data_IF_597772709523
#
_entry.id   IF_597772709523
#
_cell.length_a   1.000
_cell.length_b   1.000
_cell.length_c   1.000
_cell.angle_alpha   90.00
_cell.angle_beta   90.00
_cell.angle_gamma   90.00
#
_symmetry.space_group_name_H-M   'P 1'
#
loop_
_entity.id
_entity.type
_entity.pdbx_description
1 polymer ?
#
# COMPACT_ATOMS: atom_id res chain seq x y z
N UNK A 1 21.46 -7.80 -1.64
CA UNK A 1 20.00 -7.46 -1.35
C UNK A 1 19.25 -6.49 -2.28
N UNK A 2 18.78 -6.47 -3.38
CA UNK A 2 18.80 -5.48 -4.29
C UNK A 2 17.23 -4.29 -3.85
N UNK A 3 17.41 -3.04 -4.74
CA UNK A 3 16.44 -2.13 -4.01
C UNK A 3 14.90 -2.57 -3.61
N UNK A 4 14.25 -3.54 -4.57
CA UNK A 4 12.94 -3.66 -4.32
C UNK A 4 13.39 -4.67 -2.75
N UNK A 5 13.92 -5.15 -2.58
CA UNK A 5 13.82 -6.33 -1.79
C UNK A 5 14.33 -5.44 -0.22
N UNK A 6 14.82 -4.67 -0.40
CA UNK A 6 15.97 -3.79 0.48
C UNK A 6 14.02 -2.65 0.81
N UNK A 7 13.88 -1.85 -0.32
CA UNK A 7 12.35 -1.25 0.03
C UNK A 7 11.17 -2.15 0.75
N UNK A 8 11.16 -3.37 0.53
CA UNK A 8 10.42 -3.74 1.21
C UNK A 8 10.76 -4.24 2.55
N UNK A 9 12.20 -4.80 2.86
CA UNK A 9 12.39 -4.85 4.30
C UNK A 9 12.57 -4.08 4.86
N UNK A 10 12.47 -2.57 4.75
CA UNK A 10 12.81 -1.55 5.06
C UNK A 10 11.35 -1.15 5.79
N UNK A 11 10.61 -0.78 4.67
CA UNK A 11 9.12 -0.64 5.12
C UNK A 11 8.23 -1.91 6.36
N UNK A 12 8.21 -2.59 5.66
CA UNK A 12 8.16 -3.99 6.90
C UNK A 12 8.37 -3.71 8.34
N UNK A 13 9.97 -3.25 8.64
CA UNK A 13 10.51 -3.63 9.68
C UNK A 13 10.17 -1.91 10.47
N UNK A 14 9.91 -1.19 9.55
CA UNK A 14 9.63 0.38 10.51
C UNK A 14 8.37 0.25 10.92
N UNK A 15 7.28 -0.84 9.99
CA UNK A 15 5.78 -0.52 10.46
C UNK A 15 5.97 -1.94 11.94
N UNK A 16 7.02 -2.91 12.11
CA UNK A 16 7.12 -3.10 12.93
C UNK A 16 7.64 -2.49 14.19
N UNK A 17 8.30 -1.63 14.33
CA UNK A 17 8.98 -0.74 14.80
C UNK A 17 7.67 0.20 15.03
N UNK A 18 7.24 0.55 14.36
CA UNK A 18 6.05 1.35 15.07
C UNK A 18 4.61 0.87 15.63
N UNK A 19 4.46 -0.73 15.54
CA UNK A 19 3.90 -2.01 16.58
C UNK A 19 4.05 -1.76 17.79
N UNK A 20 5.46 -2.15 17.71
CA UNK A 20 6.29 -2.24 19.37
C UNK A 20 6.27 -0.83 20.24
N UNK A 21 6.11 0.04 19.73
CA UNK A 21 6.44 1.61 20.40
C UNK A 21 5.63 1.69 20.78
N UNK A 22 4.70 1.03 22.08
CA UNK A 22 3.28 1.51 22.32
C UNK A 22 3.47 3.03 22.47
N UNK A 23 4.04 3.79 23.36
CA UNK A 23 3.73 5.05 23.89
C UNK A 23 4.25 6.02 22.67
N UNK A 24 4.93 5.93 21.52
CA UNK A 24 4.86 6.94 20.41
C UNK A 24 4.19 6.00 19.14
N UNK A 25 3.89 5.54 19.38
CA UNK A 25 2.87 5.20 17.74
C UNK A 25 2.12 5.73 17.53
N UNK A 26 1.16 6.40 18.40
CA UNK A 26 0.06 7.11 18.19
C UNK A 26 0.55 8.48 17.52
N UNK A 27 1.85 9.17 18.23
CA UNK A 27 1.89 10.01 17.56
C UNK A 27 2.72 10.03 16.17
N UNK A 28 3.41 8.73 16.24
CA UNK A 28 4.27 8.98 14.61
C UNK A 28 3.18 8.28 14.06
N UNK A 29 2.20 7.73 13.85
CA UNK A 29 0.89 7.69 12.93
C UNK A 29 0.09 8.87 12.57
N UNK A 30 0.42 9.97 13.89
CA UNK A 30 -0.63 11.12 13.54
C UNK A 30 -0.03 11.72 12.56
N UNK A 31 2.08 11.74 12.75
CA UNK A 31 2.56 12.78 11.90
C UNK A 31 2.95 12.01 10.29
N UNK A 32 3.17 10.48 10.36
CA UNK A 32 3.01 10.46 9.26
C UNK A 32 1.43 10.49 8.04
N UNK A 33 0.32 10.44 8.76
CA UNK A 33 -0.91 11.19 8.04
C UNK A 33 -0.82 12.51 7.95
N UNK A 34 0.03 13.61 8.14
CA UNK A 34 0.31 14.84 7.95
C UNK A 34 1.15 14.82 6.65
N UNK A 35 1.61 13.87 6.04
CA UNK A 35 2.81 13.54 4.77
C UNK A 35 1.55 13.18 3.62
N UNK A 36 0.62 12.63 4.04
CA UNK A 36 -0.30 12.04 2.36
C UNK A 36 -0.24 13.48 1.58
N UNK A 37 0.20 13.06 0.21
CA UNK A 37 -0.21 13.82 -0.80
C UNK A 37 0.82 14.84 -1.17
N UNK A 38 1.70 14.67 -0.34
CA UNK A 38 3.13 15.32 -0.08
C UNK A 38 4.29 14.50 -0.70
N UNK A 39 5.22 15.31 -1.30
CA UNK A 39 6.33 15.03 -1.76
C UNK A 39 7.82 14.38 -0.26
N UNK A 40 8.29 13.76 -0.56
CA UNK A 40 9.32 13.38 0.29
C UNK A 40 10.18 14.65 0.39
N UNK A 41 10.59 14.94 1.32
CA UNK A 41 11.28 16.06 1.53
C UNK A 41 10.65 17.17 1.89
N UNK A 42 9.21 17.23 1.89
CA UNK A 42 8.30 18.43 2.25
C UNK A 42 8.08 19.02 4.32
N UNK A 43 8.07 17.79 4.52
CA UNK A 43 7.92 17.38 5.44
C UNK A 43 8.86 16.95 6.71
N UNK A 44 9.77 17.58 7.45
CA UNK A 44 10.84 17.39 7.89
C UNK A 44 10.60 16.80 9.32
N UNK A 45 8.96 17.12 9.99
CA UNK A 45 8.94 15.77 10.79
C UNK A 45 8.87 14.26 10.99
N UNK A 46 9.21 13.91 9.00
CA UNK A 46 8.64 12.54 8.51
C UNK A 46 10.83 12.12 7.91
N UNK A 47 11.10 12.76 8.66
CA UNK A 47 12.69 12.22 7.56
C UNK A 47 13.46 11.52 8.67
N UNK A 48 13.39 11.33 10.27
CA UNK A 48 13.68 10.38 10.92
C UNK A 48 12.99 8.68 10.52
N UNK A 49 11.18 9.05 10.48
CA UNK A 49 11.10 7.60 9.99
C UNK A 49 11.09 7.31 8.69
N UNK A 50 11.21 7.97 7.39
CA UNK A 50 11.05 7.84 6.08
C UNK A 50 12.94 7.71 5.58
N UNK A 51 13.75 8.04 6.77
CA UNK A 51 15.33 8.06 6.05
C UNK A 51 16.21 7.80 7.07
N UNK A 52 15.53 7.86 8.12
CA UNK A 52 17.02 7.19 8.85
C UNK A 52 17.36 5.75 8.95
N UNK A 53 18.69 5.40 8.39
CA UNK A 53 18.88 3.91 8.29
C UNK A 53 19.05 3.47 7.02
N UNK A 54 18.55 3.89 6.00
CA UNK A 54 18.40 3.88 4.42
C UNK A 54 20.62 3.91 4.35
N UNK A 55 20.71 2.91 3.74
CA UNK A 55 22.30 2.95 3.21
C UNK A 55 22.42 4.17 2.05
N UNK A 56 23.91 4.98 2.26
CA UNK A 56 23.87 5.65 1.52
C UNK A 56 23.93 5.58 -0.18
N UNK A 57 24.49 4.62 -0.31
CA UNK A 57 24.04 4.10 -1.98
C UNK A 57 22.54 4.35 -2.40
N UNK A 58 21.54 4.23 -1.66
CA UNK A 58 19.68 4.88 -1.92
C UNK A 58 19.37 6.44 -1.82
N UNK A 59 20.26 7.19 -1.29
CA UNK A 59 20.54 8.68 -1.24
C UNK A 59 20.87 9.23 -2.30
N UNK A 60 19.96 10.25 -2.42
CA UNK A 60 20.18 11.52 -3.63
C UNK A 60 21.53 12.36 -3.36
N UNK A 61 22.45 12.40 -4.78
CA UNK A 61 23.60 12.77 -4.86
C UNK A 61 22.80 14.63 -5.28
N UNK A 62 21.93 15.10 -5.54
CA UNK A 62 21.43 16.50 -5.99
C UNK A 62 20.19 16.82 -4.98
N UNK A 63 20.03 16.09 -4.12
CA UNK A 63 18.57 16.34 -2.79
C UNK A 63 17.26 16.58 -3.71
N UNK A 64 17.27 15.12 -4.81
CA UNK A 64 16.03 15.07 -5.29
C UNK A 64 15.03 13.74 -4.76
N UNK A 65 14.42 13.23 -4.61
CA UNK A 65 13.79 12.26 -4.11
C UNK A 65 13.75 11.23 -4.95
N UNK A 66 14.76 9.73 -4.75
CA UNK A 66 14.77 8.87 -5.05
C UNK A 66 13.83 7.87 -4.91
N UNK A 67 13.40 6.88 -6.25
CA UNK A 67 12.30 5.80 -6.29
C UNK A 67 12.00 5.01 -5.33
N UNK A 68 13.53 4.55 -4.33
CA UNK A 68 13.31 4.58 -2.76
C UNK A 68 12.78 5.22 -2.12
N UNK A 69 13.33 6.57 -1.75
CA UNK A 69 12.36 7.42 -0.90
C UNK A 69 10.51 7.28 -0.72
N UNK A 70 10.50 7.49 -2.51
CA UNK A 70 8.79 7.46 -2.78
C UNK A 70 8.48 6.51 -2.37
N UNK A 71 8.61 5.31 -2.85
CA UNK A 71 8.52 3.84 -1.94
C UNK A 71 7.79 4.30 -0.78
N UNK A 72 9.10 4.08 0.17
CA UNK A 72 9.30 4.27 1.29
C UNK A 72 8.21 5.42 2.26
N UNK A 73 7.99 6.74 2.04
CA UNK A 73 7.18 7.83 2.03
C UNK A 73 5.86 7.33 1.88
N UNK A 74 5.60 7.02 0.44
CA UNK A 74 3.89 6.69 0.53
C UNK A 74 3.29 5.66 0.92
N UNK A 75 3.98 4.67 1.26
CA UNK A 75 3.65 3.00 1.84
C UNK A 75 3.04 3.88 3.38
N UNK A 76 4.31 4.11 3.69
CA UNK A 76 3.97 4.37 5.57
C UNK A 76 2.91 5.48 5.48
N UNK A 77 3.25 6.80 4.65
CA UNK A 77 2.10 7.44 4.95
C UNK A 77 0.62 7.04 4.68
N UNK A 78 0.62 6.01 3.91
CA UNK A 78 -0.76 5.34 3.09
C UNK A 78 -1.22 4.78 4.17
N UNK A 79 -0.01 3.53 4.82
CA UNK A 79 -0.44 2.64 6.09
C UNK A 79 -1.23 3.26 7.67
N UNK A 80 -0.47 4.97 7.88
CA UNK A 80 -0.63 5.23 8.57
C UNK A 80 -2.34 5.85 8.72
N UNK A 81 -2.89 6.47 7.29
CA UNK A 81 -4.22 7.08 6.97
C UNK A 81 -4.89 5.54 6.75
N UNK A 82 -4.83 4.19 6.56
CA UNK A 82 -5.36 3.07 6.83
C UNK A 82 -5.68 2.51 8.14
N UNK A 83 -4.47 2.99 8.96
CA UNK A 83 -4.67 2.20 10.49
C UNK A 83 -5.37 3.39 11.44
N UNK A 84 -5.56 4.68 10.71
CA UNK A 84 -6.38 5.76 12.03
C UNK A 84 -7.59 4.60 12.03
N UNK A 85 -7.90 5.33 13.52
CA UNK A 85 -9.26 4.44 13.95
C UNK A 85 -9.51 2.96 14.21
N UNK A 86 -7.99 2.29 14.02
CA UNK A 86 -7.79 0.79 14.30
C UNK A 86 -7.03 0.76 15.14
N UNK A 87 -7.17 -0.60 15.90
CA UNK A 87 -5.94 -0.56 17.37
C UNK A 87 -5.11 -1.54 16.46
N UNK A 88 -3.49 -0.96 17.04
CA UNK A 88 -2.57 -2.19 15.90
C UNK A 88 -1.97 -3.23 16.86
N UNK A 89 -3.35 -3.32 17.99
CA UNK A 89 -2.88 -4.79 18.78
C UNK A 89 -4.21 -5.92 18.21
N UNK A 90 -5.40 -5.09 18.06
CA UNK A 90 -6.81 -6.07 17.79
C UNK A 90 -7.37 -5.93 16.25
N UNK A 91 -6.62 -4.56 15.70
CA UNK A 91 -6.71 -4.51 13.70
C UNK A 91 -6.00 -3.99 13.49
N UNK A 92 -5.04 -4.63 13.24
CA UNK A 92 -3.88 -4.06 12.14
C UNK A 92 -4.45 -4.57 11.06
N UNK A 93 -3.72 -3.37 10.07
CA UNK A 93 -4.19 -2.59 9.08
C UNK A 93 -3.15 -3.33 7.86
N UNK A 94 -1.94 -4.03 8.36
CA UNK A 94 -0.82 -4.38 7.16
C UNK A 94 -1.00 -5.97 7.06
N UNK A 95 -1.27 -6.44 6.30
CA UNK A 95 -1.47 -7.64 6.23
C UNK A 95 -0.64 -8.05 4.86
N UNK A 96 0.22 -9.37 5.32
CA UNK A 96 1.04 -9.78 4.51
C UNK A 96 0.28 -10.38 2.88
N UNK A 97 0.96 -10.32 2.43
CA UNK A 97 0.83 -11.67 1.19
C UNK A 97 -0.87 -10.78 0.41
N UNK A 98 -1.16 -9.58 0.73
CA UNK A 98 -2.65 -8.99 0.49
C UNK A 98 -1.83 -7.52 -0.31
N UNK A 99 -2.12 -7.91 -1.75
CA UNK A 99 -2.11 -6.73 -2.77
C UNK A 99 -3.05 -6.20 -3.11
N UNK A 100 -2.46 -4.62 -3.69
CA UNK A 100 -3.97 -4.08 -3.74
C UNK A 100 -5.52 -4.62 -4.88
N UNK A 101 -5.06 -5.11 -5.95
CA UNK A 101 -5.85 -6.00 -6.67
C UNK A 101 -6.98 -7.25 -5.72
N UNK A 102 -5.83 -7.81 -5.00
CA UNK A 102 -6.86 -9.00 -3.99
C UNK A 102 -7.32 -7.99 -2.95
N UNK A 103 -6.81 -6.98 -2.57
CA UNK A 103 -7.93 -6.40 -1.72
C UNK A 103 -9.03 -5.96 -2.16
N UNK A 104 -8.87 -5.54 -3.08
CA UNK A 104 -10.11 -4.33 -3.54
C UNK A 104 -11.32 -5.54 -3.89
N UNK A 105 -10.38 -6.38 -4.52
CA UNK A 105 -11.66 -7.66 -5.03
C UNK A 105 -12.36 -8.52 -3.44
N UNK A 106 -11.80 -8.23 -2.61
CA UNK A 106 -12.83 -8.51 -1.08
C UNK A 106 -14.00 -7.59 -1.49
N UNK A 107 -13.73 -6.24 -1.84
CA UNK A 107 -15.05 -5.15 -1.63
C UNK A 107 -16.27 -5.62 -2.75
N UNK A 108 -16.04 -6.37 -3.46
CA UNK A 108 -17.18 -6.89 -4.37
C UNK A 108 -17.75 -8.16 -3.72
N UNK A 109 -18.45 -7.73 -3.11
CA UNK A 109 -20.48 -8.12 -2.38
C UNK A 109 -20.84 -8.97 -3.19
N UNK A 110 -21.05 -8.16 -4.18
CA UNK A 110 -22.34 -8.69 -5.64
C UNK A 110 -21.98 -8.26 -6.72
N UNK A 111 -22.67 -9.02 -7.40
CA UNK A 111 -21.99 -8.67 -8.90
C UNK A 111 -22.31 -7.25 -9.57
N UNK A 112 -23.07 -6.77 -8.90
CA UNK A 112 -23.40 -5.20 -9.40
C UNK A 112 -22.30 -4.24 -9.03
N UNK A 113 -21.41 -4.63 -7.44
CA UNK A 113 -19.97 -3.85 -6.93
C UNK A 113 -19.08 -3.99 -8.07
N UNK A 114 -19.14 -5.52 -8.76
CA UNK A 114 -18.03 -5.29 -9.39
C UNK A 114 -17.47 -3.97 -10.51
N UNK A 115 -18.09 -3.49 -11.42
CA UNK A 115 -18.17 -2.61 -11.82
C UNK A 115 -17.13 -1.41 -11.48
N UNK A 116 -18.14 -1.33 -10.07
CA UNK A 116 -17.82 0.07 -9.64
C UNK A 116 -16.43 0.11 -8.43
N UNK A 117 -15.82 -1.10 -8.33
CA UNK A 117 -14.54 -1.62 -7.20
C UNK A 117 -13.57 -1.92 -8.44
N UNK A 118 -14.07 -2.06 -10.14
CA UNK A 118 -12.62 -2.36 -10.91
C UNK A 118 -12.49 -1.30 -11.25
N UNK A 119 -13.30 0.25 -11.47
CA UNK A 119 -13.21 1.42 -11.70
C UNK A 119 -11.71 1.90 -10.93
N UNK A 120 -11.58 1.18 -9.44
CA UNK A 120 -10.48 1.66 -8.85
C UNK A 120 -9.28 1.08 -9.38
N UNK A 121 -9.18 -0.09 -9.68
CA UNK A 121 -8.44 -0.61 -10.40
C UNK A 121 -7.71 -0.37 -11.65
N UNK A 122 -8.56 -0.12 -12.35
CA UNK A 122 -8.67 0.92 -13.59
C UNK A 122 -7.63 1.97 -13.44
N UNK A 123 -7.98 2.72 -12.80
CA UNK A 123 -7.73 4.41 -12.79
C UNK A 123 -6.14 4.12 -11.58
N UNK A 124 -6.13 2.98 -11.41
CA UNK A 124 -4.29 2.35 -10.72
C UNK A 124 -3.55 2.37 -11.68
N UNK A 125 -4.06 1.49 -12.72
CA UNK A 125 -3.23 0.79 -13.91
C UNK A 125 -2.70 1.97 -14.88
N UNK A 126 -3.98 2.83 -15.01
CA UNK A 126 -3.73 4.15 -15.88
C UNK A 126 -3.15 5.11 -15.47
N UNK A 127 -1.90 5.50 -14.13
CA UNK A 127 -1.77 6.23 -14.03
C UNK A 127 -0.52 6.67 -14.22
N UNK A 128 -0.12 7.55 -14.91
CA UNK A 128 1.28 8.49 -15.55
C UNK A 128 2.58 7.94 -15.33
N UNK A 129 2.06 8.64 -13.74
CA UNK A 129 3.60 8.91 -12.40
C UNK A 129 3.42 8.19 -11.17
N UNK A 130 4.19 8.12 -10.53
CA UNK A 130 4.55 7.76 -9.17
C UNK A 130 3.26 8.53 -8.31
N UNK A 131 3.01 10.18 -8.80
CA UNK A 131 2.14 10.88 -7.77
C UNK A 131 0.89 10.50 -8.05
N UNK A 132 0.60 10.69 -9.20
CA UNK A 132 -0.96 10.06 -10.18
C UNK A 132 -1.34 8.83 -9.20
N UNK A 133 -0.42 7.73 -9.45
CA UNK A 133 -0.49 6.43 -8.26
C UNK A 133 -1.04 6.77 -6.98
N UNK A 134 0.07 6.84 -6.23
CA UNK A 134 -0.42 7.70 -4.75
C UNK A 134 -1.95 8.59 -4.74
N UNK A 135 -2.01 9.42 -5.27
CA UNK A 135 -3.68 9.67 -5.55
C UNK A 135 -4.44 8.84 -5.40
N UNK A 136 -4.39 7.66 -6.60
CA UNK A 136 -5.26 6.79 -6.80
C UNK A 136 -5.04 5.61 -5.59
N UNK A 137 -4.29 5.53 -5.09
CA UNK A 137 -3.73 4.46 -4.16
C UNK A 137 -4.75 5.12 -3.14
N UNK A 138 -4.27 6.21 -2.56
CA UNK A 138 -5.37 7.17 -1.24
C UNK A 138 -6.54 6.62 -1.17
N UNK A 139 -7.60 6.77 -2.70
CA UNK A 139 -8.65 6.81 -2.77
C UNK A 139 -8.96 5.23 -3.00
N UNK A 140 -8.35 4.11 -3.37
CA UNK A 140 -8.58 2.91 -3.16
C UNK A 140 -8.56 2.29 -1.61
N UNK A 141 -7.42 2.77 -0.43
CA UNK A 141 -7.17 2.88 0.73
C UNK A 141 -8.07 3.22 1.17
N UNK A 142 -8.51 4.56 1.15
CA UNK A 142 -9.90 4.61 1.55
C UNK A 142 -11.44 4.07 1.63
N UNK A 143 -11.13 3.21 0.70
CA UNK A 143 -12.77 2.41 0.62
C UNK A 143 -12.01 1.20 1.01
N UNK A 144 -10.89 0.64 1.34
CA UNK A 144 -10.41 -0.45 2.26
C UNK A 144 -10.64 -0.27 3.21
N UNK A 145 -10.16 1.13 3.93
CA UNK A 145 -10.12 1.49 5.11
C UNK A 145 -12.09 0.99 6.08
N UNK A 146 -12.49 2.18 4.98
CA UNK A 146 -14.65 1.73 5.27
C UNK A 146 -14.77 0.24 5.90
N UNK A 147 -14.22 -0.68 4.86
CA UNK A 147 -14.63 -2.30 5.27
C UNK A 147 -13.18 -3.06 6.02
N UNK A 148 -12.31 -2.57 6.58
CA UNK A 148 -11.54 -2.47 7.70
C UNK A 148 -10.66 -4.25 6.91
N UNK A 149 -10.69 -3.79 5.51
CA UNK A 149 -9.86 -5.06 4.73
C UNK A 149 -8.08 -4.77 4.77
N UNK A 150 -7.35 -5.49 5.32
CA UNK A 150 -5.87 -4.94 5.22
C UNK A 150 -5.05 -5.00 3.66
N UNK A 151 -3.89 -4.89 3.92
CA UNK A 151 -3.49 -4.52 2.68
C UNK A 151 -1.75 -5.08 3.20
N UNK A 152 -0.90 -5.43 2.30
CA UNK A 152 0.43 -5.50 2.36
C UNK A 152 1.47 -4.15 2.06
N UNK A 153 1.43 -3.54 2.99
CA UNK A 153 2.41 -2.74 3.13
C UNK A 153 3.70 -2.36 2.44
N UNK A 154 4.42 -3.56 2.89
CA UNK A 154 5.22 -3.46 2.80
C UNK A 154 5.92 -4.25 1.38
N UNK A 155 5.01 -5.22 0.68
CA UNK A 155 4.65 -4.93 -0.51
C UNK A 155 4.13 -4.39 -1.65
N UNK A 156 3.64 -3.31 -1.17
CA UNK A 156 2.83 -1.87 -2.13
C UNK A 156 3.99 -1.30 -1.95
N UNK A 157 5.07 -0.84 -1.16
CA UNK A 157 6.48 -0.04 -1.71
C UNK A 157 6.82 -1.26 -2.66
N UNK A 158 7.13 -2.29 -2.90
CA UNK A 158 7.89 -2.76 -3.96
C UNK A 158 7.24 -2.72 -5.30
N UNK A 159 5.89 -2.63 -5.44
CA UNK A 159 5.15 -2.28 -6.48
C UNK A 159 5.29 -0.54 -6.84
N UNK A 160 5.37 -0.02 -5.72
CA UNK A 160 5.22 1.45 -5.89
C UNK A 160 6.93 1.98 -6.58
N UNK A 161 8.22 1.14 -6.08
CA UNK A 161 9.22 1.14 -6.67
C UNK A 161 9.40 0.60 -8.14
N UNK A 162 9.03 -0.24 -8.24
CA UNK A 162 8.60 -0.83 -9.58
C UNK A 162 8.00 0.11 -10.30
N UNK A 163 7.00 -0.05 -10.11
CA UNK A 163 6.20 1.28 -10.73
C UNK A 163 7.30 2.76 -12.14
N UNK A 164 7.64 2.96 -11.10
CA UNK A 164 8.77 3.75 -11.36
C UNK A 164 10.05 3.30 -12.99
N UNK A 165 9.72 1.99 -13.50
CA UNK A 165 10.60 1.51 -14.46
C UNK A 165 9.54 1.00 -15.67
N UNK A 166 9.42 1.19 -16.59
CA UNK A 166 8.60 1.06 -17.76
C UNK A 166 8.47 -0.42 -17.59
N UNK A 167 8.96 -1.57 -17.80
CA UNK A 167 8.41 -2.86 -17.80
C UNK A 167 7.89 -3.04 -16.51
N UNK A 168 8.02 -2.57 -15.53
CA UNK A 168 8.16 -2.57 -13.61
C UNK A 168 6.94 -1.93 -13.67
N UNK A 169 6.04 -1.13 -14.26
CA UNK A 169 4.62 -0.31 -14.26
C UNK A 169 4.00 -1.80 -15.35
N UNK A 170 4.05 -2.16 -16.26
CA UNK A 170 3.48 -3.42 -16.90
C UNK A 170 2.93 -4.31 -15.99
N UNK A 171 4.00 -4.61 -15.65
CA UNK A 171 4.38 -5.95 -14.48
C UNK A 171 3.33 -6.29 -13.26
N UNK A 172 3.82 -4.85 -12.61
CA UNK A 172 2.98 -4.23 -11.25
C UNK A 172 1.34 -4.50 -11.92
N UNK A 173 1.07 -3.49 -12.70
CA UNK A 173 -0.38 -3.43 -13.57
C UNK A 173 -1.12 -4.80 -13.89
N UNK A 174 -0.36 -5.95 -14.20
CA UNK A 174 -0.76 -7.48 -14.73
C UNK A 174 -0.93 -7.76 -13.06
N UNK A 175 -0.17 -7.67 -12.65
CA UNK A 175 0.50 -8.73 -11.21
C UNK A 175 -1.69 -8.27 -10.15
N UNK A 176 -1.88 -6.93 -10.36
CA UNK A 176 -3.00 -6.66 -9.57
C UNK A 176 -4.04 -6.57 -10.07
N UNK A 177 -4.44 -7.03 -11.28
CA UNK A 177 -5.52 -7.26 -12.25
C UNK A 177 -5.37 -8.94 -11.71
N UNK A 178 -4.50 -9.52 -12.28
CA UNK A 178 -4.41 -11.24 -12.00
C UNK A 178 -4.84 -11.38 -10.38
N UNK A 179 -4.35 -10.52 -9.49
CA UNK A 179 -4.74 -10.95 -8.28
C UNK A 179 -6.45 -10.37 -7.96
N UNK A 180 -6.99 -9.39 -8.55
CA UNK A 180 -8.01 -9.13 -8.24
C UNK A 180 -9.28 -10.06 -9.31
N UNK A 181 -8.47 -10.57 -10.41
CA UNK A 181 -9.68 -11.69 -10.98
C UNK A 181 -9.72 -12.98 -10.43
N UNK A 182 -8.22 -13.43 -9.40
CA UNK A 182 -8.22 -14.36 -9.10
C UNK A 182 -8.98 -14.52 -7.48
N UNK A 183 -8.71 -13.55 -6.92
CA UNK A 183 -10.01 -13.46 -5.93
C UNK A 183 -11.18 -13.33 -5.56
N UNK A 184 -11.95 -12.78 -7.07
CA UNK A 184 -13.17 -13.17 -7.83
C UNK A 184 -13.43 -14.39 -7.43
N UNK A 185 -12.55 -15.44 -8.75
CA UNK A 185 -12.97 -16.53 -8.95
C UNK A 185 -13.06 -17.40 -7.82
N UNK A 186 -12.07 -16.76 -6.61
CA UNK A 186 -12.31 -18.20 -5.24
C UNK A 186 -13.87 -17.92 -4.83
N UNK A 187 -13.59 -15.97 -4.14
CA UNK A 187 -15.14 -15.63 -3.62
C UNK A 187 -16.67 -16.57 -4.55
N UNK A 188 -16.52 -16.19 -5.26
CA UNK A 188 -17.60 -17.19 -6.30
C UNK A 188 -18.03 -18.82 -6.11
N UNK A 189 -16.40 -19.07 -6.42
CA UNK A 189 -16.36 -20.59 -5.76
C UNK A 189 -16.51 -20.71 -4.83
N UNK A 190 -16.28 -20.25 -4.12
CA UNK A 190 -16.68 -20.57 -2.10
C UNK A 190 -18.59 -20.59 -1.77
N UNK A 191 -18.66 -18.99 -2.56
CA UNK A 191 -20.18 -19.09 -2.21
C UNK A 191 -21.29 -20.55 -3.39
N UNK A 192 -20.56 -20.86 -4.01
CA UNK A 192 -21.44 -22.45 -4.63
C UNK A 192 -21.50 -23.71 -3.98
N UNK A 193 -20.46 -23.31 -3.54
CA UNK A 193 -19.81 -24.58 -2.26
C UNK A 193 -20.30 -24.44 -1.12
N UNK A 194 -20.77 -23.46 -0.29
CA UNK A 194 -21.43 -23.03 0.91
C UNK A 194 -23.09 -23.05 0.32
N UNK A 195 -23.41 -22.97 -0.56
CA UNK A 195 -24.95 -23.30 -1.21
C UNK A 195 -25.60 -24.61 -1.52
N UNK A 196 -24.98 -25.54 -1.80
CA UNK A 196 -24.69 -26.90 -2.34
C UNK A 196 -24.82 -27.82 -1.05
N UNK A 197 -24.50 -27.18 -0.09
CA UNK A 197 -24.36 -28.11 1.61
C UNK A 197 -25.85 -28.20 1.74
N UNK A 198 -26.41 -27.16 1.36
CA UNK A 198 -28.08 -26.96 2.38
C UNK A 198 -29.21 -27.70 1.60
#
# INVERSE_FOLDING_TARGET
MNSAQFVKYYVNNRIQSIIENDHKSKAILAELRRGIGKKPGENPKLWEITLANIPEEYYSKYGEPTYVEWAIYISLTLFAFHQQGNSLETKLMHHRDVNIGAALAQLVKEDEDESRIKRYLDRLVTASDVIEMARHLRSAVSLLKGEKIGLDYAGLAVDIFRFNFIEGKQSVSLLWAQSFYSQLYKSQNQKKSNKGEK
#
